data_IF_615978085985
#
_entry.id   IF_615978085985
#
_cell.length_a   1.000
_cell.length_b   1.000
_cell.length_c   1.000
_cell.angle_alpha   90.00
_cell.angle_beta   90.00
_cell.angle_gamma   90.00
#
_symmetry.space_group_name_H-M   'P 1'
#
loop_
_entity.id
_entity.type
_entity.pdbx_description
1 polymer ?
#
# COMPACT_ATOMS: atom_id res chain seq x y z
N UNK A 1 19.23 -14.96 16.53
CA UNK A 1 17.95 -15.13 17.11
C UNK A 1 17.18 -15.62 17.03
N UNK A 2 15.73 -16.05 18.22
CA UNK A 2 15.07 -16.94 18.61
C UNK A 2 13.69 -16.35 18.71
N UNK A 3 13.07 -16.38 17.22
CA UNK A 3 12.00 -15.92 17.27
C UNK A 3 10.94 -15.92 18.28
N UNK A 4 10.38 -17.15 18.55
CA UNK A 4 9.58 -17.26 19.51
C UNK A 4 10.36 -16.61 21.08
N UNK A 5 11.49 -16.81 21.47
CA UNK A 5 11.88 -15.64 22.34
C UNK A 5 11.83 -14.31 22.84
N UNK A 6 11.91 -14.06 21.37
CA UNK A 6 11.79 -12.63 21.31
C UNK A 6 10.23 -12.46 21.08
N UNK A 7 9.27 -13.25 20.53
CA UNK A 7 8.24 -12.71 20.31
C UNK A 7 7.54 -12.53 22.20
N UNK A 8 8.34 -13.56 22.54
CA UNK A 8 7.52 -13.93 24.22
C UNK A 8 7.41 -12.59 24.76
N UNK A 9 8.57 -12.11 24.68
CA UNK A 9 9.44 -10.59 25.30
C UNK A 9 8.36 -9.54 24.60
N UNK A 10 8.11 -9.56 23.76
CA UNK A 10 7.37 -8.33 23.41
C UNK A 10 5.68 -8.65 22.94
N UNK A 11 5.22 -9.54 23.47
CA UNK A 11 3.85 -10.34 23.78
C UNK A 11 3.89 -9.81 25.66
N UNK A 12 5.30 -9.77 26.15
CA UNK A 12 5.21 -9.53 27.08
C UNK A 12 4.76 -7.56 27.93
N UNK A 13 5.16 -7.27 26.77
CA UNK A 13 5.69 -5.93 26.93
C UNK A 13 4.44 -5.52 26.34
N UNK A 14 3.58 -5.95 25.06
CA UNK A 14 2.51 -4.95 24.38
C UNK A 14 1.88 -5.87 24.34
N UNK A 15 0.76 -6.61 25.19
CA UNK A 15 -0.29 -7.58 25.61
C UNK A 15 -1.51 -7.01 24.64
N UNK A 16 -2.16 -6.09 24.64
CA UNK A 16 -3.09 -5.43 23.75
C UNK A 16 -3.09 -5.08 22.61
N UNK A 17 -1.38 -5.42 21.66
CA UNK A 17 -1.38 -4.93 20.53
C UNK A 17 -1.44 -5.92 19.70
N UNK A 18 -2.14 -6.50 19.47
CA UNK A 18 -2.47 -7.67 18.58
C UNK A 18 -2.04 -7.68 16.98
N UNK A 19 -2.87 -6.90 17.01
CA UNK A 19 -2.06 -6.43 15.05
C UNK A 19 -0.59 -6.33 14.58
N UNK A 20 0.10 -5.43 15.94
CA UNK A 20 1.36 -5.02 15.48
C UNK A 20 2.17 -6.11 15.95
N UNK A 21 2.04 -7.08 16.90
CA UNK A 21 2.42 -8.34 17.51
C UNK A 21 2.27 -9.77 16.37
N UNK A 22 1.16 -9.39 15.86
CA UNK A 22 1.34 -10.32 14.41
C UNK A 22 2.10 -9.69 13.41
N UNK A 23 2.00 -8.75 12.99
CA UNK A 23 3.26 -8.34 11.85
C UNK A 23 4.74 -8.40 12.12
N UNK A 24 4.87 -8.18 13.28
CA UNK A 24 6.49 -8.77 13.95
C UNK A 24 6.71 -9.81 13.59
N UNK A 25 5.97 -11.02 14.16
CA UNK A 25 6.16 -12.46 14.61
C UNK A 25 6.20 -12.74 12.28
N UNK A 26 5.45 -12.12 11.43
CA UNK A 26 5.60 -13.00 10.02
C UNK A 26 6.75 -12.07 9.55
N UNK A 27 7.37 -11.27 9.81
CA UNK A 27 8.47 -10.79 9.33
C UNK A 27 9.98 -11.16 10.13
N UNK A 28 9.38 -11.63 11.45
CA UNK A 28 10.51 -12.00 12.28
C UNK A 28 10.73 -13.90 11.52
N UNK A 29 9.70 -14.69 11.67
CA UNK A 29 10.27 -16.01 11.00
C UNK A 29 10.44 -15.68 9.75
N UNK A 30 10.33 -14.46 8.71
CA UNK A 30 10.73 -14.98 7.44
C UNK A 30 11.92 -14.67 7.24
N UNK A 31 12.83 -13.82 8.51
CA UNK A 31 14.24 -12.62 8.35
C UNK A 31 15.16 -14.37 9.25
N UNK A 32 14.96 -15.06 9.74
CA UNK A 32 15.38 -15.36 11.07
C UNK A 32 16.56 -16.15 10.55
N UNK A 33 16.54 -16.61 9.54
CA UNK A 33 17.68 -17.78 8.83
C UNK A 33 18.60 -16.74 8.22
N UNK A 34 18.19 -15.90 7.44
CA UNK A 34 19.12 -14.60 7.11
C UNK A 34 20.09 -14.03 7.82
N UNK A 35 19.30 -13.56 9.34
CA UNK A 35 19.79 -12.74 10.27
C UNK A 35 20.74 -13.93 10.84
N UNK A 36 20.85 -15.18 11.12
CA UNK A 36 21.46 -16.14 11.62
C UNK A 36 22.63 -16.24 10.79
N UNK A 37 22.88 -15.57 9.89
CA UNK A 37 24.07 -16.05 9.39
C UNK A 37 24.71 -14.09 9.37
N UNK A 38 24.47 -13.58 10.11
CA UNK A 38 24.58 -12.28 10.23
C UNK A 38 25.47 -11.29 11.78
N UNK A 39 25.99 -12.24 12.30
CA UNK A 39 26.54 -12.07 13.67
C UNK A 39 26.68 -10.43 14.00
N UNK A 40 27.24 -9.85 13.25
CA UNK A 40 27.03 -8.51 13.50
C UNK A 40 25.52 -7.80 13.39
N UNK A 41 24.75 -8.18 12.98
CA UNK A 41 23.39 -7.93 13.40
C UNK A 41 23.00 -8.37 14.71
N UNK A 42 23.28 -9.49 15.48
CA UNK A 42 23.40 -9.66 16.80
C UNK A 42 24.02 -9.08 17.61
N UNK A 43 25.24 -8.85 17.64
CA UNK A 43 26.17 -7.69 18.52
C UNK A 43 25.54 -6.66 18.45
N UNK A 44 24.78 -5.89 17.67
CA UNK A 44 24.35 -4.22 17.21
C UNK A 44 22.57 -4.66 17.75
N UNK A 45 22.02 -5.35 18.04
CA UNK A 45 20.88 -5.74 18.57
C UNK A 45 20.16 -5.22 17.42
N UNK A 46 19.89 -5.20 16.34
CA UNK A 46 19.25 -5.13 15.17
C UNK A 46 17.93 -5.25 14.93
N UNK A 47 17.53 -6.55 15.28
CA UNK A 47 16.05 -6.97 15.71
C UNK A 47 15.42 -6.43 16.83
N UNK A 48 15.90 -6.53 18.26
CA UNK A 48 15.78 -5.83 19.20
C UNK A 48 14.99 -4.20 18.98
N UNK A 49 15.92 -3.32 18.12
CA UNK A 49 15.79 -1.88 17.86
C UNK A 49 14.56 -1.59 16.75
N UNK A 50 14.72 -2.75 15.84
CA UNK A 50 13.84 -2.51 14.75
C UNK A 50 12.44 -2.73 14.64
N UNK A 51 12.35 -3.56 15.62
CA UNK A 51 10.53 -4.05 16.39
C UNK A 51 10.06 -2.84 17.26
N UNK A 52 11.17 -2.17 17.38
CA UNK A 52 10.56 -0.87 18.61
C UNK A 52 10.40 0.55 17.70
N UNK A 53 9.36 1.11 17.71
CA UNK A 53 9.50 2.50 17.22
C UNK A 53 10.23 3.83 17.50
N UNK A 54 11.21 4.50 17.11
CA UNK A 54 12.18 5.58 17.56
C UNK A 54 10.89 6.61 18.07
N UNK A 55 10.22 7.20 17.57
CA UNK A 55 9.28 7.52 18.40
C UNK A 55 7.57 7.27 18.13
N UNK A 56 6.19 7.90 19.30
CA UNK A 56 5.14 8.01 18.80
C UNK A 56 5.04 9.13 19.87
N UNK A 57 3.73 10.14 19.27
CA UNK A 57 2.84 11.08 19.60
C UNK A 57 1.35 10.61 19.21
N UNK A 58 1.07 10.78 20.44
CA UNK A 58 -0.25 11.05 20.67
C UNK A 58 -0.53 11.85 21.38
N UNK A 59 -1.94 12.62 20.80
CA UNK A 59 -2.37 13.65 21.15
C UNK A 59 -3.86 14.04 20.85
N UNK A 60 -4.46 15.24 21.95
CA UNK A 60 -5.85 15.42 21.70
C UNK A 60 -6.03 16.33 20.48
N UNK A 61 -7.16 16.31 19.46
CA UNK A 61 -7.34 17.15 18.80
C UNK A 61 -9.19 17.60 19.08
N UNK A 62 -9.04 18.67 18.88
CA UNK A 62 -10.36 19.22 19.70
C UNK A 62 -10.68 20.02 18.37
N UNK A 63 -11.85 20.21 18.11
CA UNK A 63 -12.76 21.23 16.69
C UNK A 63 -14.19 21.02 17.31
N UNK A 64 -14.46 22.01 16.75
CA UNK A 64 -15.93 22.32 16.75
C UNK A 64 -16.70 22.01 15.20
N UNK A 65 -18.16 20.79 15.59
CA UNK A 65 -19.06 20.64 14.36
C UNK A 65 -19.91 21.83 14.00
N UNK A 66 -20.72 21.38 13.03
CA UNK A 66 -21.34 22.20 12.25
C UNK A 66 -22.75 22.24 12.91
N UNK A 67 -22.82 21.92 14.19
CA UNK A 67 -23.74 22.36 15.31
C UNK A 67 -23.47 23.47 16.32
N UNK A 68 -22.39 23.76 16.22
CA UNK A 68 -21.64 24.33 17.30
C UNK A 68 -20.60 23.64 18.68
N UNK A 69 -21.41 22.57 18.54
CA UNK A 69 -20.80 21.52 19.61
C UNK A 69 -19.53 21.21 19.56
N UNK A 70 -18.76 21.05 21.03
CA UNK A 70 -17.36 21.01 20.70
C UNK A 70 -17.09 19.31 20.76
N UNK A 71 -16.09 18.44 19.87
CA UNK A 71 -15.82 17.73 19.22
C UNK A 71 -14.63 16.87 20.08
N UNK A 72 -13.54 15.93 20.27
CA UNK A 72 -12.36 15.44 20.53
C UNK A 72 -12.24 14.61 20.16
N UNK A 73 -11.23 14.36 19.37
CA UNK A 73 -10.59 12.89 19.19
C UNK A 73 -9.36 12.43 19.55
N UNK A 74 -8.71 10.97 19.27
CA UNK A 74 -7.31 11.24 19.57
C UNK A 74 -6.40 11.20 18.37
N UNK A 75 -5.02 12.11 17.84
CA UNK A 75 -4.37 11.71 17.28
C UNK A 75 -3.13 10.96 17.22
N UNK A 76 -3.07 10.47 16.33
CA UNK A 76 -1.35 9.48 16.54
C UNK A 76 -0.41 9.91 15.04
N UNK A 77 1.05 9.93 15.42
CA UNK A 77 1.97 9.96 14.53
C UNK A 77 3.07 8.85 15.10
N UNK A 78 3.08 7.60 14.34
CA UNK A 78 4.44 6.50 14.67
C UNK A 78 5.35 7.16 13.99
N UNK A 79 6.59 7.65 14.11
CA UNK A 79 7.49 8.01 13.65
C UNK A 79 8.26 6.21 13.86
N UNK A 80 8.52 5.35 13.06
CA UNK A 80 8.48 4.25 13.39
C UNK A 80 10.33 3.50 13.19
N UNK A 81 10.99 4.70 11.60
CA UNK A 81 12.35 3.85 11.44
C UNK A 81 12.83 4.59 10.56
N UNK A 82 13.55 6.01 10.58
CA UNK A 82 14.49 6.67 9.81
C UNK A 82 15.80 6.43 9.12
N UNK A 83 16.59 5.20 9.63
CA UNK A 83 17.83 4.59 9.37
C UNK A 83 18.06 5.12 7.26
N UNK A 84 16.98 5.34 6.64
CA UNK A 84 17.02 4.95 5.32
C UNK A 84 16.16 5.99 4.72
N UNK A 85 16.07 7.14 5.47
CA UNK A 85 15.44 8.39 5.10
C UNK A 85 14.30 9.27 5.90
N UNK A 86 13.73 10.55 5.63
CA UNK A 86 12.80 10.54 6.50
C UNK A 86 11.66 9.39 6.61
N UNK A 87 11.01 9.86 8.03
CA UNK A 87 9.63 8.93 7.98
C UNK A 87 8.61 9.20 6.93
N UNK A 88 7.96 8.29 6.29
CA UNK A 88 7.25 8.46 5.30
C UNK A 88 6.14 7.36 5.33
N UNK A 89 4.44 8.05 5.43
CA UNK A 89 3.87 6.89 5.63
C UNK A 89 2.63 7.75 5.86
N UNK A 90 1.43 7.38 5.31
CA UNK A 90 -0.43 7.65 5.48
C UNK A 90 -0.38 8.13 6.76
N UNK A 91 -1.51 8.94 6.61
CA UNK A 91 -2.60 9.59 7.99
C UNK A 91 -3.64 8.49 7.79
N UNK A 92 -4.41 7.94 8.29
CA UNK A 92 -5.74 7.52 8.59
C UNK A 92 -7.09 8.08 9.38
N UNK A 93 -7.94 8.40 8.85
CA UNK A 93 -8.61 8.75 9.63
C UNK A 93 -10.30 7.58 9.58
N UNK A 94 -9.95 7.41 10.61
CA UNK A 94 -11.26 5.99 10.58
C UNK A 94 -11.74 5.76 12.08
N UNK A 95 -13.06 5.21 12.77
CA UNK A 95 -13.01 4.93 13.94
C UNK A 95 -12.55 3.76 14.71
N UNK A 96 -11.99 2.72 13.75
CA UNK A 96 -10.94 1.92 14.19
C UNK A 96 -9.69 2.41 14.29
N UNK A 97 -9.09 3.74 14.43
CA UNK A 97 -7.52 3.81 14.62
C UNK A 97 -7.39 3.34 15.68
N UNK A 98 -6.36 3.07 16.37
CA UNK A 98 -5.52 2.51 17.20
C UNK A 98 -3.94 2.47 17.41
N UNK A 99 -3.38 2.48 18.44
CA UNK A 99 -1.85 2.82 18.48
C UNK A 99 -1.45 1.40 17.93
N UNK A 100 -1.78 0.41 18.17
CA UNK A 100 -1.61 -1.09 17.76
C UNK A 100 -1.63 -1.15 16.40
N UNK A 101 -2.30 -0.71 15.44
CA UNK A 101 -2.76 -0.44 13.81
C UNK A 101 -1.92 0.30 13.54
N UNK A 102 -1.05 1.79 13.79
CA UNK A 102 -0.68 2.47 13.50
C UNK A 102 1.33 1.84 13.64
N UNK A 103 1.23 1.18 14.76
CA UNK A 103 2.41 0.47 14.93
C UNK A 103 2.78 -0.23 13.94
N UNK A 104 1.46 -1.16 13.64
CA UNK A 104 1.82 -2.52 12.83
C UNK A 104 1.70 -1.87 11.51
N UNK A 105 0.95 -0.78 10.88
CA UNK A 105 1.10 -0.11 9.64
C UNK A 105 2.52 0.27 9.80
N UNK A 106 3.14 1.24 10.57
CA UNK A 106 4.49 1.93 10.85
C UNK A 106 5.35 0.73 10.66
N UNK A 107 5.79 -0.11 11.19
CA UNK A 107 6.35 -1.50 11.46
C UNK A 107 6.84 -2.13 9.29
N UNK A 108 5.39 -2.37 9.05
CA UNK A 108 5.48 -2.36 7.29
C UNK A 108 6.00 -1.58 6.50
N UNK A 109 5.53 -0.53 6.76
CA UNK A 109 5.58 0.83 5.89
C UNK A 109 7.41 0.78 5.79
N UNK A 110 8.12 0.80 6.66
CA UNK A 110 9.10 0.73 7.17
C UNK A 110 10.41 -0.70 5.55
N UNK A 111 9.65 -1.67 5.52
CA UNK A 111 10.32 -2.91 4.80
C UNK A 111 9.51 -2.32 3.22
N UNK A 112 8.74 -1.81 3.10
CA UNK A 112 7.88 -1.93 1.80
C UNK A 112 8.54 -0.20 1.64
N UNK A 113 8.96 0.50 2.25
CA UNK A 113 9.58 1.99 1.50
C UNK A 113 11.07 1.33 1.11
N UNK A 114 11.53 0.43 2.17
CA UNK A 114 13.07 0.30 1.53
C UNK A 114 13.57 -0.71 0.59
N UNK A 115 11.92 -1.65 0.14
CA UNK A 115 11.97 -2.16 -1.60
C UNK A 115 11.99 -1.07 -2.50
N UNK A 116 11.30 0.10 -2.19
CA UNK A 116 11.54 1.08 -3.15
C UNK A 116 12.62 1.75 -4.33
N UNK A 117 14.06 1.17 -3.18
CA UNK A 117 15.12 2.06 -2.93
C UNK A 117 14.94 3.43 -2.86
N UNK A 118 14.19 4.24 -2.65
CA UNK A 118 13.89 5.84 -2.42
C UNK A 118 14.30 5.78 -1.10
N UNK A 119 15.08 6.73 -1.22
CA UNK A 119 15.88 7.77 0.40
C UNK A 119 14.17 7.48 1.29
N UNK A 120 14.09 6.96 1.83
CA UNK A 120 12.13 6.96 2.69
C UNK A 120 12.47 5.51 3.83
N UNK A 121 12.17 6.71 4.91
CA UNK A 121 12.30 5.41 6.60
C UNK A 121 10.73 5.08 6.79
N UNK A 122 10.07 4.65 7.42
CA UNK A 122 8.68 4.29 7.91
C UNK A 122 8.15 5.12 8.96
N UNK A 123 6.90 5.32 8.83
CA UNK A 123 6.18 6.09 9.65
C UNK A 123 4.87 6.01 9.37
N UNK A 124 3.93 6.16 10.35
CA UNK A 124 2.71 6.02 10.01
C UNK A 124 1.64 7.25 11.32
N UNK A 125 0.58 7.48 10.66
CA UNK A 125 -0.37 8.10 11.94
C UNK A 125 -2.24 8.28 11.57
N UNK A 126 -2.56 9.06 12.33
CA UNK A 126 -4.48 8.93 12.16
C UNK A 126 -5.05 9.74 13.44
N UNK A 127 -6.19 9.42 13.19
CA UNK A 127 -7.11 9.68 13.89
C UNK A 127 -8.03 9.03 14.21
N UNK A 128 -8.98 8.43 15.12
CA UNK A 128 -10.24 7.64 15.20
C UNK A 128 -11.19 8.60 14.81
N UNK A 129 -11.12 9.96 14.09
CA UNK A 129 -12.20 10.66 13.49
C UNK A 129 -12.71 9.67 12.33
N UNK A 130 -14.23 10.45 12.18
CA UNK A 130 -14.53 9.23 11.25
C UNK A 130 -15.25 10.44 9.91
N UNK A 131 -14.72 10.58 8.95
CA UNK A 131 -14.80 11.91 7.79
C UNK A 131 -16.46 11.41 6.96
N UNK A 132 -17.06 10.38 7.12
CA UNK A 132 -17.66 9.97 6.38
C UNK A 132 -19.11 10.82 7.46
N UNK A 133 -19.75 11.25 6.46
CA UNK A 133 -21.46 12.04 6.88
C UNK A 133 -20.93 13.42 7.73
N UNK A 134 -19.70 13.37 6.98
CA UNK A 134 -19.09 15.08 7.86
C UNK A 134 -19.39 16.14 6.79
N UNK A 135 -19.65 17.56 6.87
CA UNK A 135 -19.26 18.76 6.01
C UNK A 135 -17.79 18.70 5.44
N UNK A 136 -17.64 19.26 4.65
CA UNK A 136 -16.44 19.58 4.17
C UNK A 136 -16.28 20.76 4.96
N UNK A 137 -16.54 21.74 5.67
CA UNK A 137 -16.51 22.43 6.54
C UNK A 137 -16.08 21.74 8.28
N UNK A 138 -16.35 20.52 8.57
CA UNK A 138 -16.15 19.97 9.55
C UNK A 138 -15.02 19.19 9.24
N UNK A 139 -14.76 18.92 8.61
CA UNK A 139 -13.49 17.89 7.96
C UNK A 139 -12.52 18.82 7.73
N UNK A 140 -12.36 20.29 7.31
CA UNK A 140 -11.47 21.23 7.86
C UNK A 140 -11.03 21.48 8.61
N UNK A 141 -11.81 21.75 9.70
CA UNK A 141 -11.59 22.44 11.08
C UNK A 141 -11.24 21.15 11.80
N UNK A 142 -11.70 19.71 11.42
CA UNK A 142 -10.82 19.05 12.22
C UNK A 142 -8.95 18.71 11.61
N UNK A 143 -8.89 18.80 10.27
CA UNK A 143 -7.53 18.94 9.25
C UNK A 143 -6.77 19.46 10.34
N UNK A 144 -7.39 20.78 10.08
CA UNK A 144 -6.53 22.31 10.87
C UNK A 144 -6.51 21.83 12.22
N UNK A 145 -7.60 21.85 13.01
CA UNK A 145 -7.13 21.07 14.47
C UNK A 145 -5.95 19.83 14.44
N UNK A 146 -5.85 18.60 13.87
CA UNK A 146 -4.97 17.76 13.73
C UNK A 146 -3.24 18.86 13.64
N UNK A 147 -3.49 19.49 12.49
CA UNK A 147 -2.41 19.67 12.26
C UNK A 147 -1.63 20.41 13.05
N UNK A 148 -2.60 21.52 13.81
CA UNK A 148 -1.67 22.18 15.03
C UNK A 148 -0.77 21.59 16.30
N UNK A 149 -1.15 20.45 16.32
CA UNK A 149 -0.53 19.56 17.05
C UNK A 149 0.85 18.63 16.15
N UNK A 150 0.45 18.44 15.25
CA UNK A 150 1.57 17.48 13.63
C UNK A 150 2.81 19.04 13.73
N UNK A 151 2.35 19.85 12.84
CA UNK A 151 3.26 20.53 12.12
C UNK A 151 4.39 20.90 12.41
N UNK A 152 4.95 20.44 13.93
CA UNK A 152 6.25 20.95 14.92
C UNK A 152 7.35 19.43 14.18
N UNK A 153 6.33 18.69 13.93
CA UNK A 153 6.92 17.01 13.97
C UNK A 153 7.10 17.00 12.72
N UNK A 154 6.89 17.65 12.13
CA UNK A 154 6.75 16.73 10.27
C UNK A 154 7.66 18.06 9.27
N UNK A 155 7.93 17.40 7.95
CA UNK A 155 8.97 18.21 7.33
C UNK A 155 9.54 17.30 6.16
N UNK A 156 10.17 17.99 5.42
CA UNK A 156 10.64 17.46 4.10
C UNK A 156 11.59 15.97 4.16
N UNK A 157 12.38 16.76 5.22
CA UNK A 157 13.71 16.04 5.53
C UNK A 157 13.58 15.60 6.61
N UNK A 158 12.30 15.40 7.61
CA UNK A 158 12.13 14.78 8.98
C UNK A 158 11.06 13.57 8.68
N UNK A 159 9.75 13.80 8.39
CA UNK A 159 8.73 13.23 8.26
C UNK A 159 7.41 13.84 7.41
N UNK A 160 7.58 12.75 6.74
CA UNK A 160 6.39 13.25 5.18
C UNK A 160 5.15 12.36 5.06
N UNK A 161 4.08 12.74 5.69
CA UNK A 161 2.88 12.17 6.03
C UNK A 161 2.24 12.21 4.75
N UNK A 162 1.43 11.32 4.67
CA UNK A 162 0.37 10.94 3.31
C UNK A 162 -0.73 10.47 2.91
N UNK A 163 -1.50 10.67 2.18
CA UNK A 163 -3.09 9.88 2.43
C UNK A 163 -3.40 8.44 2.67
N UNK A 164 -3.98 8.12 3.34
CA UNK A 164 -4.80 6.75 3.35
C UNK A 164 -6.07 6.67 3.67
N UNK A 165 -6.58 5.77 4.11
CA UNK A 165 -8.71 5.55 4.21
C UNK A 165 -8.62 6.92 5.03
N UNK A 166 -9.57 7.09 4.76
CA UNK A 166 -10.31 8.11 5.05
C UNK A 166 -9.61 9.97 4.75
N UNK A 167 -8.29 9.55 4.24
CA UNK A 167 -7.51 11.10 4.02
C UNK A 167 -6.70 11.14 2.37
N UNK A 168 -7.89 11.66 1.70
CA UNK A 168 -7.42 12.09 0.11
C UNK A 168 -6.91 13.09 0.17
N UNK A 169 -6.81 13.86 -1.17
CA UNK A 169 -6.28 14.78 -1.61
C UNK A 169 -7.04 16.33 -1.15
N UNK A 170 -8.56 16.30 -0.78
CA UNK A 170 -9.12 17.18 0.08
C UNK A 170 -8.32 17.29 1.49
N UNK A 171 -8.23 16.46 2.65
CA UNK A 171 -7.48 16.37 3.53
C UNK A 171 -6.40 16.77 3.30
N UNK A 172 -5.40 16.34 2.40
CA UNK A 172 -4.20 16.87 2.43
C UNK A 172 -4.20 18.22 1.73
N UNK A 173 -5.17 18.78 1.59
CA UNK A 173 -4.95 20.57 0.94
C UNK A 173 -5.68 21.03 2.33
N UNK A 174 -6.49 21.22 2.89
CA UNK A 174 -6.78 21.55 4.48
C UNK A 174 -5.35 21.59 5.43
N UNK A 175 -4.91 20.05 5.40
CA UNK A 175 -3.87 20.23 6.31
C UNK A 175 -2.39 20.94 5.81
N UNK A 176 -2.15 20.40 4.79
CA UNK A 176 -1.17 21.51 3.69
C UNK A 176 -1.25 22.94 4.41
N UNK A 177 -2.44 23.87 4.14
CA UNK A 177 -3.17 25.25 3.55
C UNK A 177 -2.58 25.75 5.62
N UNK A 178 -2.93 24.76 6.19
CA UNK A 178 -2.74 24.83 7.64
C UNK A 178 -1.55 25.06 8.01
N UNK A 179 -0.78 23.73 7.54
CA UNK A 179 1.31 23.90 7.94
C UNK A 179 1.78 24.87 7.02
N UNK A 180 1.49 25.65 6.17
CA UNK A 180 2.09 26.56 5.72
C UNK A 180 1.42 27.84 6.04
N UNK A 181 0.44 28.06 6.63
CA UNK A 181 0.17 28.98 7.61
C UNK A 181 1.00 29.15 8.71
N UNK A 182 0.73 27.79 9.77
CA UNK A 182 1.92 28.06 11.15
C UNK A 182 3.28 27.88 10.70
N UNK A 183 4.22 27.12 9.92
CA UNK A 183 5.20 27.53 9.67
C UNK A 183 5.87 28.16 9.07
N UNK A 184 5.04 29.74 7.97
CA UNK A 184 5.14 30.25 7.93
C UNK A 184 6.33 30.33 6.88
N UNK A 185 6.27 29.10 6.07
CA UNK A 185 6.78 28.84 4.47
C UNK A 185 6.19 27.69 3.83
N UNK A 186 6.68 28.41 2.46
CA UNK A 186 5.77 27.54 1.13
C UNK A 186 6.92 26.11 0.99
N UNK A 187 6.69 25.44 1.75
CA UNK A 187 7.50 23.74 1.84
C UNK A 187 6.43 22.85 0.78
N UNK A 188 6.40 22.65 -0.22
CA UNK A 188 5.80 21.30 -1.17
C UNK A 188 6.50 20.05 -0.56
N UNK A 189 7.29 19.80 0.01
CA UNK A 189 7.85 18.35 0.55
C UNK A 189 7.38 17.99 1.40
N UNK A 190 6.82 18.63 2.34
CA UNK A 190 6.30 18.26 4.05
C UNK A 190 4.86 17.29 3.95
N UNK A 191 3.77 17.12 2.95
CA UNK A 191 3.29 15.99 2.29
C UNK A 191 2.87 15.78 1.62
N UNK A 192 2.54 14.19 0.77
CA UNK A 192 2.26 13.52 -0.13
C UNK A 192 0.99 13.64 -1.05
N UNK A 193 0.76 13.23 -1.77
CA UNK A 193 -1.10 13.08 -2.55
C UNK A 193 -1.32 14.96 -2.46
N UNK A 194 -0.79 15.75 -2.83
CA UNK A 194 -0.95 17.09 -2.89
C UNK A 194 -1.63 17.40 -4.58
N UNK A 195 -2.62 18.11 -5.03
CA UNK A 195 -3.21 18.37 -5.96
C UNK A 195 -2.09 19.34 -6.89
N UNK A 196 -2.13 18.78 -8.38
CA UNK A 196 -1.21 19.28 -9.06
C UNK A 196 -0.69 20.86 -9.09
N UNK A 197 -1.78 21.79 -8.76
CA UNK A 197 -1.19 22.97 -8.66
C UNK A 197 -0.61 23.51 -8.03
N UNK A 198 0.06 22.81 -6.63
CA UNK A 198 0.73 23.16 -5.62
C UNK A 198 1.75 21.67 -5.16
N UNK A 199 2.17 21.49 -6.66
CA UNK A 199 3.32 20.33 -5.67
C UNK A 199 2.86 18.95 -5.48
N UNK A 200 1.91 18.85 -5.95
CA UNK A 200 1.54 16.77 -6.81
C UNK A 200 2.34 16.41 -7.60
N UNK A 201 2.39 15.46 -7.87
CA UNK A 201 2.50 14.67 -9.00
C UNK A 201 1.81 13.74 -9.42
N UNK A 202 2.05 13.99 -11.04
CA UNK A 202 0.80 13.27 -11.79
C UNK A 202 0.74 11.80 -11.56
N UNK A 203 0.06 11.03 -12.21
CA UNK A 203 -0.32 9.47 -12.06
C UNK A 203 -0.46 9.25 -10.71
N UNK A 204 -0.47 9.89 -9.55
CA UNK A 204 -0.94 9.49 -8.41
C UNK A 204 -2.11 8.95 -7.47
N UNK A 205 -2.70 8.77 -8.55
CA UNK A 205 -4.24 7.88 -7.96
C UNK A 205 -4.07 6.26 -8.57
N UNK A 206 -3.68 6.29 -9.45
CA UNK A 206 -3.12 5.20 -10.94
C UNK A 206 -2.31 4.63 -10.52
N UNK A 207 -1.09 4.75 -9.41
CA UNK A 207 -0.16 4.49 -9.30
C UNK A 207 0.20 3.02 -8.14
N UNK A 208 -0.62 2.66 -7.97
CA UNK A 208 -0.61 1.44 -6.94
C UNK A 208 -0.90 0.74 -8.05
N UNK A 209 -1.94 0.62 -8.63
CA UNK A 209 -2.61 -0.37 -9.85
C UNK A 209 -1.44 -0.41 -11.26
N UNK A 210 -0.63 0.51 -11.62
CA UNK A 210 0.19 0.66 -12.39
C UNK A 210 1.30 -0.01 -11.84
N UNK A 211 1.88 -0.04 -10.93
CA UNK A 211 3.15 -0.19 -10.30
C UNK A 211 2.60 -1.73 -10.19
N UNK A 212 1.58 -2.33 -9.46
CA UNK A 212 1.21 -3.94 -9.71
C UNK A 212 1.35 -4.71 -10.83
N UNK A 213 0.77 -3.81 -12.11
CA UNK A 213 0.66 -4.84 -13.26
C UNK A 213 2.10 -5.03 -13.58
N UNK A 214 2.72 -4.00 -13.80
CA UNK A 214 4.84 -4.04 -14.60
C UNK A 214 5.19 -5.18 -13.33
N UNK A 215 5.35 -5.37 -12.16
CA UNK A 215 5.26 -6.00 -11.24
C UNK A 215 4.95 -7.58 -11.42
N UNK A 216 3.78 -7.40 -11.92
CA UNK A 216 3.54 -8.90 -12.41
C UNK A 216 3.76 -9.12 -13.92
N UNK A 217 3.92 -8.45 -14.82
CA UNK A 217 4.74 -8.60 -15.97
C UNK A 217 6.08 -8.97 -15.85
N UNK A 218 7.02 -8.33 -14.71
CA UNK A 218 8.58 -9.03 -14.55
C UNK A 218 8.49 -10.24 -14.35
N UNK A 219 7.37 -10.47 -13.31
CA UNK A 219 7.40 -12.16 -13.00
C UNK A 219 7.15 -13.07 -13.98
N UNK A 220 6.14 -12.96 -15.08
CA UNK A 220 6.25 -13.26 -16.39
C UNK A 220 7.67 -13.20 -17.09
N UNK A 221 7.77 -11.86 -17.25
CA UNK A 221 9.45 -12.00 -18.07
C UNK A 221 10.27 -12.79 -17.42
N UNK A 222 10.26 -12.97 -16.53
CA UNK A 222 11.25 -13.47 -15.59
C UNK A 222 11.44 -15.43 -16.21
N UNK A 223 9.62 -15.43 -16.06
CA UNK A 223 9.41 -17.04 -17.24
C UNK A 223 9.42 -17.28 -18.88
N UNK A 224 10.74 -15.80 -19.09
CA UNK A 224 10.20 -16.22 -20.74
C UNK A 224 9.25 -16.06 -21.67
N UNK A 225 7.88 -15.20 -20.73
CA UNK A 225 6.66 -14.85 -21.34
C UNK A 225 6.29 -13.92 -21.10
N UNK A 226 5.42 -12.83 -21.60
CA UNK A 226 4.67 -12.10 -21.47
C UNK A 226 3.27 -12.02 -20.91
N UNK A 227 2.70 -10.83 -20.54
CA UNK A 227 1.04 -11.31 -19.81
C UNK A 227 0.17 -10.63 -21.02
N UNK A 228 0.45 -10.29 -22.13
CA UNK A 228 -0.22 -9.66 -23.29
C UNK A 228 -0.86 -11.15 -23.87
N UNK A 229 -2.50 -10.93 -23.86
CA UNK A 229 -2.97 -11.94 -24.47
C UNK A 229 -3.69 -12.64 -23.36
N UNK A 230 -3.06 -12.22 -21.98
CA UNK A 230 -3.36 -13.14 -21.03
C UNK A 230 -5.01 -12.91 -20.50
N UNK A 231 -5.64 -13.41 -19.78
CA UNK A 231 -7.38 -12.99 -18.96
C UNK A 231 -6.67 -12.47 -17.51
N UNK A 232 -7.16 -11.84 -17.23
CA UNK A 232 -7.38 -10.90 -15.71
C UNK A 232 -8.40 -10.59 -15.11
N UNK A 233 -8.81 -11.24 -13.62
CA UNK A 233 -9.79 -10.55 -12.64
C UNK A 233 -9.06 -9.83 -11.88
N UNK A 234 -10.14 -8.95 -11.31
CA UNK A 234 -9.33 -8.27 -10.32
C UNK A 234 -10.90 -7.83 -9.64
N UNK A 235 -10.45 -7.15 -8.46
CA UNK A 235 -11.92 -6.92 -7.58
C UNK A 235 -11.63 -5.39 -6.93
N UNK A 236 -12.60 -4.96 -6.66
CA UNK A 236 -12.44 -3.61 -6.83
C UNK A 236 -13.11 -2.43 -7.14
N UNK A 237 -13.74 -1.54 -6.80
CA UNK A 237 -14.24 0.08 -7.28
C UNK A 237 -13.35 1.08 -7.39
N UNK A 238 -11.89 0.88 -6.93
CA UNK A 238 -11.45 1.79 -6.52
C UNK A 238 -10.47 2.14 -7.77
N UNK A 239 -9.26 3.61 -7.42
CA UNK A 239 -8.35 4.22 -7.99
C UNK A 239 -7.25 2.82 -8.47
N UNK A 240 -7.29 2.10 -7.71
CA UNK A 240 -5.83 0.84 -7.02
C UNK A 240 -6.74 -0.18 -8.37
N UNK A 241 -7.69 -0.35 -8.17
CA UNK A 241 -8.78 -1.58 -9.45
C UNK A 241 -8.56 -1.28 -11.32
N UNK A 242 -9.04 0.07 -11.32
CA UNK A 242 -8.72 1.11 -12.24
C UNK A 242 -7.55 1.22 -12.93
N UNK A 243 -6.57 1.67 -12.21
CA UNK A 243 -5.22 1.97 -12.30
C UNK A 243 -4.44 0.06 -12.74
N UNK A 244 -4.96 -0.41 -12.08
CA UNK A 244 -4.77 -1.81 -13.10
C UNK A 244 -5.53 -2.27 -13.54
N UNK A 245 -6.70 -1.96 -14.03
CA UNK A 245 -7.72 -2.36 -15.16
C UNK A 245 -6.86 -1.72 -16.35
N UNK A 246 -6.52 -0.20 -16.14
CA UNK A 246 -5.84 0.40 -17.04
C UNK A 246 -4.35 -0.07 -17.86
N UNK A 247 -3.56 -0.26 -17.01
CA UNK A 247 -2.27 -0.58 -17.37
C UNK A 247 -2.19 -2.10 -17.53
N UNK A 248 -3.12 -3.16 -17.25
CA UNK A 248 -3.36 -4.48 -18.21
C UNK A 248 -3.44 -3.62 -19.38
N UNK A 249 -4.46 -2.84 -19.36
CA UNK A 249 -5.00 -3.41 -21.01
C UNK A 249 -3.80 -3.04 -21.72
N UNK A 250 -3.58 -1.67 -21.38
CA UNK A 250 -2.27 -0.87 -22.28
C UNK A 250 -0.96 -1.89 -22.34
N UNK A 251 -0.87 -2.28 -22.00
CA UNK A 251 0.13 -3.94 -21.93
C UNK A 251 0.13 -4.99 -22.50
N UNK A 252 -1.49 -5.25 -23.11
CA UNK A 252 -2.06 -6.00 -23.96
C UNK A 252 -2.88 -7.40 -23.12
N UNK A 253 -3.14 -6.97 -22.26
CA UNK A 253 -3.68 -8.32 -21.24
C UNK A 253 -5.39 -8.01 -21.27
N UNK A 254 -5.96 -9.50 -21.67
CA UNK A 254 -7.34 -8.62 -21.43
C UNK A 254 -7.89 -8.82 -19.70
N UNK A 255 -8.31 -7.64 -19.72
CA UNK A 255 -8.92 -7.78 -18.39
C UNK A 255 -10.77 -8.25 -18.31
N UNK A 256 -10.91 -9.42 -18.00
CA UNK A 256 -11.87 -10.09 -18.17
C UNK A 256 -13.46 -10.02 -17.20
N UNK A 257 -12.54 -9.80 -15.72
CA UNK A 257 -13.49 -9.61 -14.36
C UNK A 257 -12.81 -8.60 -14.30
N UNK A 258 -14.22 -8.06 -13.36
CA UNK A 258 -14.14 -7.32 -12.52
C UNK A 258 -15.67 -6.96 -11.34
N UNK A 259 -15.00 -6.86 -9.76
CA UNK A 259 -16.06 -7.29 -9.18
C UNK A 259 -16.77 -5.69 -8.59
N UNK A 260 -17.70 -4.88 -8.19
CA UNK A 260 -17.92 -4.14 -6.86
C UNK A 260 -18.62 -4.71 -5.72
N UNK A 261 -18.81 -3.57 -4.95
CA UNK A 261 -19.95 -4.42 -3.89
C UNK A 261 -21.42 -5.07 -4.14
N UNK A 262 -21.97 -4.69 -5.70
CA UNK A 262 -23.49 -5.52 -5.87
C UNK A 262 -22.89 -6.80 -6.55
N UNK A 263 -21.59 -7.18 -6.96
CA UNK A 263 -21.46 -8.30 -7.35
C UNK A 263 -19.99 -8.34 -8.69
N UNK A 264 -20.00 -8.95 -9.57
CA UNK A 264 -19.13 -9.07 -10.69
C UNK A 264 -19.40 -8.94 -11.90
N UNK A 265 -18.63 -8.15 -12.16
CA UNK A 265 -19.46 -8.82 -14.19
C UNK A 265 -17.89 -9.40 -14.89
N UNK A 266 -18.42 -10.37 -16.20
CA UNK A 266 -17.74 -10.65 -17.17
C UNK A 266 -17.69 -10.42 -17.96
N UNK A 267 -16.88 -9.85 -18.88
CA UNK A 267 -16.77 -9.60 -20.29
C UNK A 267 -15.88 -10.49 -21.36
N UNK A 268 -16.31 -11.48 -22.10
CA UNK A 268 -14.83 -12.20 -22.41
C UNK A 268 -14.22 -11.18 -23.70
N UNK A 269 -14.80 -10.01 -24.04
CA UNK A 269 -14.25 -9.46 -24.91
C UNK A 269 -13.32 -8.62 -24.39
N UNK A 270 -12.99 -8.37 -22.69
CA UNK A 270 -12.33 -7.76 -21.96
C UNK A 270 -12.62 -6.11 -21.77
N UNK A 271 -11.89 -5.43 -21.19
CA UNK A 271 -11.57 -4.14 -20.78
C UNK A 271 -10.85 -3.09 -21.87
N UNK A 272 -11.52 -2.29 -22.53
CA UNK A 272 -11.06 -1.42 -23.38
C UNK A 272 -11.11 0.28 -22.69
N UNK A 273 -10.70 1.30 -23.19
CA UNK A 273 -10.17 2.77 -23.32
C UNK A 273 -12.05 3.23 -23.08
N UNK A 274 -13.00 3.17 -23.47
CA UNK A 274 -14.02 3.18 -23.62
C UNK A 274 -14.93 2.69 -22.29
N UNK A 275 -14.69 1.27 -21.96
CA UNK A 275 -15.39 0.21 -21.46
C UNK A 275 -14.65 0.92 -19.88
N UNK A 276 -13.68 1.38 -20.12
CA UNK A 276 -12.83 1.69 -19.03
C UNK A 276 -13.25 3.65 -18.12
N UNK A 277 -12.81 4.34 -19.05
CA UNK A 277 -14.09 5.15 -19.36
C UNK A 277 -15.63 5.62 -18.32
N UNK A 278 -15.92 4.83 -19.09
CA UNK A 278 -17.36 4.70 -18.36
C UNK A 278 -17.45 4.45 -17.20
N UNK A 279 -16.79 3.26 -16.35
CA UNK A 279 -16.60 2.75 -15.43
C UNK A 279 -15.76 3.91 -14.40
N UNK A 280 -15.24 4.80 -14.71
CA UNK A 280 -14.56 5.75 -14.47
C UNK A 280 -15.56 7.05 -13.61
N UNK A 281 -16.77 6.95 -14.85
CA UNK A 281 -17.67 7.87 -14.69
C UNK A 281 -18.86 7.61 -13.90
N UNK A 282 -19.03 6.00 -13.51
CA UNK A 282 -19.59 5.71 -12.40
C UNK A 282 -19.44 6.12 -11.30
N UNK A 283 -18.26 5.53 -11.27
CA UNK A 283 -17.38 6.09 -9.99
C UNK A 283 -17.20 7.57 -9.73
N UNK A 284 -16.90 8.56 -10.15
CA UNK A 284 -17.15 9.81 -10.67
C UNK A 284 -18.50 10.54 -9.84
N UNK A 285 -19.87 9.47 -10.41
CA UNK A 285 -21.16 10.36 -9.72
C UNK A 285 -21.31 9.23 -8.41
N UNK A 286 -20.27 9.09 -7.76
CA UNK A 286 -20.47 7.86 -6.25
C UNK A 286 -21.60 6.65 -6.83
N UNK A 287 -21.74 6.54 -7.49
CA UNK A 287 -22.29 4.89 -8.48
C UNK A 287 -21.23 3.64 -8.12
N UNK A 288 -20.74 3.52 -7.32
CA UNK A 288 -19.65 2.52 -7.17
C UNK A 288 -20.28 1.10 -7.47
N UNK A 289 -21.02 0.68 -8.03
CA UNK A 289 -21.82 -0.62 -8.65
C UNK A 289 -20.89 -0.89 -10.00
N UNK A 290 -21.16 -2.20 -10.17
CA UNK A 290 -20.68 -2.71 -11.69
C UNK A 290 -22.02 -2.94 -12.38
N UNK A 291 -22.86 -3.61 -11.90
CA UNK A 291 -24.16 -4.03 -12.71
C UNK A 291 -24.51 -2.95 -13.92
N UNK A 292 -24.72 -1.42 -14.02
CA UNK A 292 -25.19 -0.75 -14.96
C UNK A 292 -24.06 -1.14 -16.28
N UNK A 293 -22.84 -1.44 -15.94
CA UNK A 293 -21.82 -2.00 -17.32
C UNK A 293 -22.44 -2.97 -18.21
N UNK A 294 -23.12 -4.10 -17.51
CA UNK A 294 -23.64 -4.71 -18.27
C UNK A 294 -25.21 -4.72 -19.06
N UNK A 295 -25.51 -3.63 -18.99
CA UNK A 295 -26.70 -2.65 -19.34
C UNK A 295 -26.27 -2.04 -20.37
N UNK A 296 -24.78 -1.46 -20.71
CA UNK A 296 -24.70 -0.56 -21.68
C UNK A 296 -23.74 -1.59 -22.38
N UNK A 297 -22.64 -2.77 -22.15
CA UNK A 297 -21.97 -3.31 -22.83
C UNK A 297 -22.84 -5.01 -23.02
N UNK A 298 -22.71 -5.13 -24.05
CA UNK A 298 -24.41 -6.47 -24.53
C UNK A 298 -23.00 -7.54 -24.20
N UNK A 299 -21.56 -7.46 -24.53
CA UNK A 299 -20.83 -8.76 -24.52
C UNK A 299 -20.59 -9.01 -22.96
N UNK A 300 -21.02 -8.09 -22.37
CA UNK A 300 -20.74 -8.30 -20.99
C UNK A 300 -22.06 -9.14 -20.07
N UNK A 301 -21.38 -9.81 -19.14
CA UNK A 301 -22.37 -10.57 -18.06
C UNK A 301 -22.68 -9.99 -16.46
N UNK A 302 -23.14 -9.74 -15.94
CA UNK A 302 -23.26 -9.14 -14.68
C UNK A 302 -23.71 -10.47 -13.78
N UNK A 303 -22.90 -10.48 -12.58
CA UNK A 303 -23.08 -11.90 -11.44
C UNK A 303 -23.81 -10.84 -10.32
N UNK A 304 -24.47 -11.10 -9.99
CA UNK A 304 -25.04 -10.35 -8.77
C UNK A 304 -24.50 -11.53 -7.41
N UNK A 305 -23.80 -10.42 -6.26
CA UNK A 305 -23.49 -10.79 -5.22
C UNK A 305 -22.12 -11.78 -5.31
N UNK A 306 -21.74 -11.96 -6.88
CA UNK A 306 -20.59 -13.09 -7.08
C UNK A 306 -18.92 -12.34 -7.01
N UNK A 307 -18.43 -12.45 -6.16
CA UNK A 307 -16.83 -12.32 -6.16
C UNK A 307 -16.22 -12.45 -8.16
N UNK A 308 -15.32 -11.78 -8.39
CA UNK A 308 -14.34 -12.01 -9.50
C UNK A 308 -13.58 -13.37 -9.85
N UNK A 309 -13.66 -13.96 -8.61
CA UNK A 309 -12.91 -15.03 -8.66
C UNK A 309 -13.60 -16.81 -9.07
N UNK A 310 -15.10 -15.80 -9.15
CA UNK A 310 -15.85 -17.73 -9.44
C UNK A 310 -15.68 -17.69 -11.12
N UNK A 311 -15.04 -16.69 -11.61
CA UNK A 311 -14.37 -16.59 -13.33
C UNK A 311 -13.33 -16.63 -13.34
N UNK A 312 -13.43 -17.77 -14.56
CA UNK A 312 -11.93 -18.23 -14.84
C UNK A 312 -10.79 -17.20 -15.42
N UNK A 313 -9.59 -17.31 -14.76
CA UNK A 313 -9.01 -16.25 -15.93
C UNK A 313 -7.21 -16.81 -15.52
N UNK A 314 -6.58 -16.21 -16.08
CA UNK A 314 -4.87 -17.10 -16.00
C UNK A 314 -4.40 -15.87 -14.70
N UNK A 315 -4.74 -14.88 -14.57
CA UNK A 315 -4.43 -13.87 -13.25
C UNK A 315 -5.49 -13.19 -12.38
N UNK A 316 -5.08 -13.20 -10.78
CA UNK A 316 -5.97 -12.93 -10.18
C UNK A 316 -5.36 -11.70 -9.12
N UNK A 317 -6.05 -10.45 -8.72
CA UNK A 317 -5.43 -10.00 -8.59
C UNK A 317 -6.48 -8.84 -7.15
N UNK A 318 -6.41 -9.02 -6.26
CA UNK A 318 -7.52 -8.44 -5.54
C UNK A 318 -6.76 -7.36 -4.95
N UNK A 319 -7.84 -6.04 -4.69
CA UNK A 319 -7.12 -4.51 -5.42
C UNK A 319 -8.31 -4.24 -4.24
N UNK A 320 -9.68 -4.58 -3.61
CA UNK A 320 -10.45 -4.08 -2.65
C UNK A 320 -10.29 -3.89 -1.44
N UNK A 321 -9.85 -4.68 -0.69
CA UNK A 321 -9.76 -4.84 0.92
C UNK A 321 -9.08 -5.81 1.51
N UNK A 322 -8.32 -5.48 2.60
CA UNK A 322 -8.00 -6.63 3.62
C UNK A 322 -8.36 -7.83 3.67
N UNK A 323 -8.49 -9.08 3.38
CA UNK A 323 -8.70 -10.53 4.09
C UNK A 323 -9.82 -10.79 2.76
N UNK A 324 -9.46 -10.35 1.32
CA UNK A 324 -10.47 -10.43 0.62
C UNK A 324 -10.95 -11.55 0.10
N UNK A 325 -9.60 -12.30 -0.28
CA UNK A 325 -9.78 -13.31 -0.88
C UNK A 325 -9.42 -14.20 0.47
N UNK A 326 -10.18 -15.71 0.72
CA UNK A 326 -10.15 -16.15 1.53
C UNK A 326 -9.82 -17.86 0.84
N UNK A 327 -9.35 -18.47 1.64
CA UNK A 327 -9.33 -20.20 1.47
C UNK A 327 -9.89 -20.67 0.58
N UNK A 328 -11.67 -20.14 0.80
CA UNK A 328 -12.49 -21.09 -0.05
C UNK A 328 -12.02 -20.62 -1.66
N UNK A 329 -12.14 -19.25 -1.72
CA UNK A 329 -11.91 -18.27 -3.33
C UNK A 329 -10.52 -18.86 -3.86
N UNK A 330 -9.22 -19.18 -2.51
CA UNK A 330 -8.23 -19.80 -3.50
C UNK A 330 -8.47 -21.05 -4.14
N UNK A 331 -9.23 -21.92 -3.40
CA UNK A 331 -9.49 -23.57 -3.90
C UNK A 331 -10.25 -23.20 -5.32
N UNK A 332 -10.77 -21.97 -5.36
CA UNK A 332 -11.97 -21.91 -6.98
C UNK A 332 -10.82 -21.16 -7.59
N UNK A 333 -10.02 -20.75 -7.30
CA UNK A 333 -9.31 -19.58 -8.20
C UNK A 333 -7.73 -20.52 -8.77
N UNK A 334 -7.79 -21.70 -7.68
CA UNK A 334 -6.78 -23.17 -8.43
C UNK A 334 -7.90 -23.54 -9.12
N UNK A 335 -8.76 -23.99 -8.79
CA UNK A 335 -9.50 -24.71 -9.29
C UNK A 335 -9.59 -24.91 -11.14
N UNK A 336 -9.97 -23.36 -11.11
CA UNK A 336 -9.72 -22.62 -12.22
C UNK A 336 -8.91 -22.76 -13.77
N UNK A 337 -7.62 -23.30 -12.70
CA UNK A 337 -6.63 -23.00 -13.59
C UNK A 337 -5.32 -21.41 -13.62
N UNK A 338 -5.78 -21.10 -12.82
CA UNK A 338 -5.12 -19.28 -12.41
C UNK A 338 -3.55 -19.98 -12.08
N UNK A 339 -3.16 -19.08 -12.47
CA UNK A 339 -1.05 -19.64 -12.45
C UNK A 339 -0.88 -18.73 -11.76
N UNK A 340 -1.14 -16.92 -11.60
CA UNK A 340 -0.92 -16.07 -10.83
C UNK A 340 -2.19 -15.30 -10.17
N UNK A 341 -1.42 -15.19 -9.09
CA UNK A 341 -2.22 -14.50 -7.90
C UNK A 341 -1.05 -13.37 -7.53
N UNK A 342 -1.87 -12.14 -7.49
CA UNK A 342 -0.73 -10.73 -6.88
C UNK A 342 -1.41 -9.71 -5.84
N UNK A 343 -0.96 -9.76 -4.92
CA UNK A 343 -1.88 -8.91 -3.79
C UNK A 343 -1.85 -7.26 -4.31
N UNK A 344 -2.75 -6.48 -4.87
CA UNK A 344 -2.76 -5.16 -4.77
C UNK A 344 -3.35 -4.52 -3.86
N UNK A 345 -4.41 -4.67 -3.18
CA UNK A 345 -4.76 -4.27 -1.65
C UNK A 345 -3.61 -4.57 -0.65
N UNK A 346 -3.75 -4.16 0.46
CA UNK A 346 -2.92 -4.10 1.59
C UNK A 346 -3.41 -6.02 2.16
N UNK A 347 -2.27 -6.64 2.62
CA UNK A 347 -3.23 -8.08 2.65
C UNK A 347 -4.35 -8.44 2.32
N UNK A 348 -4.33 -8.42 0.79
CA UNK A 348 -5.66 -8.37 0.23
C UNK A 348 -6.28 -10.08 0.72
N UNK A 349 -5.05 -11.05 0.41
CA UNK A 349 -5.22 -12.74 0.62
C UNK A 349 -5.71 -13.33 2.40
N UNK A 350 -5.94 -13.87 2.81
CA UNK A 350 -5.72 -14.52 4.02
C UNK A 350 -4.36 -15.55 3.90
N UNK A 351 -4.00 -15.65 5.25
CA UNK A 351 -2.59 -16.50 5.05
C UNK A 351 -3.18 -17.51 4.70
N UNK A 352 -4.29 -18.77 4.96
CA UNK A 352 -5.14 -19.75 4.54
C UNK A 352 -4.60 -19.84 3.10
N UNK A 353 -5.14 -18.71 2.30
CA UNK A 353 -4.85 -18.36 0.40
C UNK A 353 -3.50 -18.42 0.28
N UNK A 354 -2.69 -17.43 0.90
CA UNK A 354 -1.20 -17.42 0.62
C UNK A 354 -1.36 -18.89 0.74
N UNK A 355 -1.11 -19.75 1.76
CA UNK A 355 -0.70 -21.20 1.96
C UNK A 355 -1.22 -22.26 1.02
N UNK A 356 -2.07 -21.71 0.22
CA UNK A 356 -2.82 -22.63 -0.58
C UNK A 356 -2.36 -22.15 -2.03
N UNK A 357 -2.04 -21.42 -2.31
CA UNK A 357 -1.27 -20.87 -3.38
C UNK A 357 -0.20 -21.42 -3.79
N UNK A 358 0.87 -20.88 -2.47
CA UNK A 358 2.26 -21.88 -2.20
C UNK A 358 2.09 -23.20 -2.51
N UNK A 359 1.23 -23.56 -1.54
CA UNK A 359 1.90 -25.30 -1.67
C UNK A 359 1.25 -25.86 -2.99
N UNK A 360 -0.18 -24.98 -3.74
CA UNK A 360 -0.09 -25.47 -5.89
C UNK A 360 1.04 -25.07 -6.80
N UNK A 361 1.74 -24.38 -5.71
CA UNK A 361 3.41 -23.85 -6.82
C UNK A 361 3.01 -22.79 -7.94
N UNK A 362 1.88 -21.99 -7.16
CA UNK A 362 1.37 -20.90 -8.60
C UNK A 362 2.43 -19.80 -8.47
N UNK A 363 2.43 -19.03 -8.84
CA UNK A 363 3.52 -17.78 -8.82
C UNK A 363 2.62 -16.43 -7.76
N UNK A 364 2.82 -16.40 -6.87
CA UNK A 364 2.19 -15.72 -5.58
C UNK A 364 3.08 -14.21 -5.31
N UNK A 365 2.55 -13.33 -5.16
CA UNK A 365 3.40 -11.91 -4.81
C UNK A 365 2.71 -11.43 -3.84
N UNK A 366 2.92 -10.63 -2.61
CA UNK A 366 2.49 -10.27 -1.58
C UNK A 366 2.39 -8.48 -1.89
N UNK A 367 1.00 -8.24 -1.47
CA UNK A 367 1.06 -6.66 -1.40
C UNK A 367 2.09 -5.78 -1.13
N UNK A 368 2.72 -5.94 0.19
CA UNK A 368 3.98 -5.37 0.52
C UNK A 368 5.07 -4.25 -0.94
N UNK A 369 4.97 -5.60 -1.48
CA UNK A 369 5.88 -5.80 -2.85
C UNK A 369 5.41 -4.94 -4.13
N UNK A 370 3.98 -5.82 -4.47
CA UNK A 370 3.24 -5.63 -5.55
C UNK A 370 2.21 -4.30 -5.76
N UNK A 371 1.86 -3.64 -4.79
CA UNK A 371 1.29 -2.23 -4.28
C UNK A 371 2.16 -1.09 -4.21
N UNK A 372 3.24 -1.42 -3.96
CA UNK A 372 4.75 -0.07 -3.19
C UNK A 372 4.58 0.78 -4.45
N UNK A 373 4.10 0.50 -5.76
CA UNK A 373 3.53 1.53 -6.85
C UNK A 373 3.13 2.87 -6.11
N UNK A 374 2.56 2.82 -5.13
CA UNK A 374 1.71 4.13 -4.26
C UNK A 374 2.78 4.81 -4.22
N UNK A 375 3.64 4.06 -3.19
CA UNK A 375 4.64 4.74 -2.62
C UNK A 375 5.50 4.94 -2.91
N UNK A 376 6.17 4.62 -3.87
CA UNK A 376 7.35 4.88 -4.91
C UNK A 376 6.70 6.14 -5.65
N UNK A 377 5.50 6.40 -6.05
CA UNK A 377 5.29 7.64 -6.65
C UNK A 377 4.87 8.88 -5.99
N UNK A 378 4.62 8.40 -4.54
CA UNK A 378 5.08 9.63 -3.17
C UNK A 378 6.54 9.99 -3.21
N UNK A 379 7.50 9.25 -3.25
CA UNK A 379 8.69 9.33 -3.42
C UNK A 379 9.31 10.05 -4.48
N UNK A 380 8.54 9.89 -5.62
CA UNK A 380 9.01 10.83 -7.02
C UNK A 380 8.00 12.23 -6.47
N UNK A 381 6.82 12.41 -5.96
CA UNK A 381 6.64 13.32 -5.80
C UNK A 381 7.27 14.05 -4.75
N UNK A 382 8.23 13.58 -3.58
CA UNK A 382 9.37 14.29 -2.82
C UNK A 382 10.16 14.50 -3.84
N UNK A 383 10.80 14.03 -4.45
CA UNK A 383 12.25 14.33 -5.18
C UNK A 383 11.53 15.90 -6.39
N UNK A 384 10.24 15.22 -7.06
CA UNK A 384 10.23 16.47 -7.68
C UNK A 384 10.20 17.90 -6.60
N UNK A 385 9.23 18.16 -5.68
CA UNK A 385 9.47 19.15 -4.36
C UNK A 385 11.12 19.43 -4.47
N UNK A 386 11.90 18.31 -3.96
CA UNK A 386 13.21 18.86 -3.62
C UNK A 386 13.64 19.11 -5.03
N UNK A 387 13.64 19.33 -6.39
CA UNK A 387 13.86 19.86 -7.15
C UNK A 387 13.29 21.35 -7.86
N UNK A 388 12.26 21.40 -6.83
CA UNK A 388 11.33 22.38 -7.68
C UNK A 388 10.70 22.31 -9.05
N UNK A 389 10.61 21.52 -9.77
CA UNK A 389 10.41 20.98 -10.73
C UNK A 389 9.24 19.89 -11.06
N UNK A 390 8.38 19.57 -12.08
CA UNK A 390 7.15 18.54 -12.25
C UNK A 390 7.87 17.66 -13.50
N UNK A 391 7.53 16.62 -13.41
CA UNK A 391 7.84 15.61 -14.58
C UNK A 391 6.49 15.35 -15.30
N UNK A 392 6.98 15.32 -16.27
CA UNK A 392 5.82 14.80 -17.40
C UNK A 392 5.30 13.16 -16.92
N UNK A 393 3.74 12.44 -17.66
CA UNK A 393 3.45 11.63 -17.71
C UNK A 393 4.41 10.57 -17.81
N UNK A 394 4.71 10.64 -18.90
CA UNK A 394 6.09 9.65 -19.70
C UNK A 394 7.42 9.29 -18.69
N UNK A 395 7.60 10.81 -18.21
CA UNK A 395 8.64 10.52 -16.98
C UNK A 395 8.43 9.76 -15.54
N UNK A 396 7.18 10.12 -14.98
CA UNK A 396 7.20 9.63 -13.64
C UNK A 396 6.85 7.99 -14.18
N UNK A 397 5.67 7.95 -15.26
CA UNK A 397 6.09 6.41 -15.87
C UNK A 397 6.92 5.49 -15.98
N UNK A 398 7.96 6.00 -16.70
CA UNK A 398 9.09 5.28 -16.89
C UNK A 398 9.66 5.12 -15.36
N UNK A 399 9.77 5.85 -14.44
CA UNK A 399 10.40 6.02 -13.22
C UNK A 399 9.75 4.98 -12.28
N UNK A 400 8.64 4.75 -12.23
CA UNK A 400 8.06 3.79 -11.65
C UNK A 400 7.99 2.54 -11.87
N UNK A 401 8.09 2.35 -13.52
CA UNK A 401 8.76 1.28 -13.94
C UNK A 401 10.01 0.28 -13.40
N UNK A 402 10.47 1.45 -13.49
CA UNK A 402 12.14 0.81 -13.21
C UNK A 402 12.05 0.81 -11.92
N UNK A 403 11.54 1.10 -10.37
CA UNK A 403 11.44 0.69 -9.23
C UNK A 403 10.47 -0.55 -9.37
N UNK A 404 9.71 -0.40 -10.25
CA UNK A 404 8.92 -2.32 -9.76
C UNK A 404 9.67 -3.13 -10.30
N UNK A 405 10.59 -3.20 -11.08
CA UNK A 405 11.59 -3.66 -11.71
C UNK A 405 12.65 -4.22 -10.36
N UNK A 406 13.47 -3.00 -10.14
CA UNK A 406 14.39 -3.09 -8.97
C UNK A 406 14.00 -3.94 -7.91
N UNK A 407 12.37 -3.35 -6.95
CA UNK A 407 11.49 -4.45 -6.49
C UNK A 407 11.38 -5.80 -6.65
N UNK A 408 10.87 -6.16 -7.94
CA UNK A 408 10.97 -7.90 -8.09
C UNK A 408 12.13 -8.31 -8.24
N UNK A 409 13.41 -7.84 -8.77
CA UNK A 409 14.71 -8.14 -9.05
C UNK A 409 15.64 -8.48 -7.46
N UNK A 410 15.38 -7.52 -6.15
CA UNK A 410 15.50 -7.92 -5.15
C UNK A 410 14.34 -8.88 -4.24
N UNK A 411 13.11 -9.15 -4.70
CA UNK A 411 12.58 -10.01 -4.03
C UNK A 411 12.80 -11.33 -4.73
N UNK A 412 13.20 -12.04 -5.90
CA UNK A 412 13.91 -12.39 -6.57
C UNK A 412 15.10 -13.23 -5.96
N UNK A 413 15.98 -12.00 -6.05
CA UNK A 413 17.85 -12.24 -5.37
C UNK A 413 17.43 -13.06 -3.88
N UNK A 414 16.44 -12.40 -3.00
CA UNK A 414 16.57 -13.16 -1.77
C UNK A 414 14.74 -14.48 -1.15
N UNK A 415 14.22 -14.42 -2.73
CA UNK A 415 13.00 -15.61 -2.93
C UNK A 415 13.23 -16.93 -3.27
N UNK A 416 13.93 -16.81 -3.64
CA UNK A 416 14.85 -17.85 -4.91
C UNK A 416 15.24 -19.22 -4.10
N UNK A 417 14.66 -20.30 -4.16
CA UNK A 417 14.20 -21.43 -3.28
C UNK A 417 15.54 -22.47 -3.90
N UNK A 418 16.18 -24.12 -3.17
CA UNK A 418 16.88 -24.65 -4.13
C UNK A 418 16.11 -25.23 -4.97
N UNK A 419 15.03 -24.95 -5.52
CA UNK A 419 14.03 -26.45 -6.52
C UNK A 419 13.65 -25.44 -7.74
N UNK A 420 14.22 -24.24 -7.37
CA UNK A 420 13.75 -22.69 -8.06
C UNK A 420 12.41 -22.07 -8.45
N UNK A 421 11.95 -22.21 -7.45
CA UNK A 421 10.41 -21.63 -6.90
C UNK A 421 10.67 -20.30 -6.44
N UNK A 422 10.06 -19.19 -6.23
CA UNK A 422 10.42 -18.29 -5.81
C UNK A 422 9.51 -17.76 -5.06
N UNK A 423 9.78 -17.63 -3.67
CA UNK A 423 9.18 -17.08 -2.84
C UNK A 423 9.00 -15.65 -2.87
N UNK A 424 8.11 -15.09 -3.29
CA UNK A 424 7.82 -13.61 -3.04
C UNK A 424 8.04 -13.14 -1.49
N UNK A 425 6.84 -13.98 -1.21
CA UNK A 425 6.85 -13.15 0.54
C UNK A 425 8.24 -13.22 1.10
N UNK A 426 8.43 -13.94 1.39
CA UNK A 426 10.29 -14.48 1.53
C UNK A 426 11.31 -13.07 1.46
N UNK A 427 11.05 -13.36 0.15
CA UNK A 427 12.17 -12.39 -1.05
C UNK A 427 12.11 -10.51 -0.06
N UNK A 428 10.24 -10.40 -0.58
CA UNK A 428 10.32 -9.45 -0.03
C UNK A 428 10.59 -8.71 1.62
N UNK A 429 10.02 -9.43 2.50
CA UNK A 429 10.87 -9.67 3.63
C UNK A 429 12.03 -9.26 3.97
N UNK A 430 13.24 -9.97 3.63
CA UNK A 430 14.26 -10.19 3.47
C UNK A 430 14.79 -8.93 3.00
N UNK A 431 14.54 -8.85 1.80
CA UNK A 431 14.95 -7.62 1.05
C UNK A 431 14.94 -6.40 1.76
N UNK A 432 13.61 -5.95 2.42
CA UNK A 432 13.52 -4.34 3.02
C UNK A 432 14.20 -4.65 4.29
N UNK A 433 14.02 -5.74 4.62
CA UNK A 433 14.77 -6.06 6.34
C UNK A 433 16.25 -5.57 5.75
N UNK A 434 17.44 -6.63 4.99
CA UNK A 434 18.58 -6.18 4.96
C UNK A 434 18.82 -4.99 4.15
N UNK A 435 18.23 -4.28 3.63
CA UNK A 435 18.48 -2.51 3.32
C UNK A 435 18.34 -2.08 4.83
N UNK A 436 17.12 -2.43 5.51
CA UNK A 436 17.48 -1.18 6.61
C UNK A 436 18.27 -1.87 7.51
N UNK A 437 18.55 -3.05 8.32
CA UNK A 437 19.27 -3.50 9.31
C UNK A 437 20.80 -3.29 8.85
N UNK A 438 21.41 -2.64 7.53
CA UNK A 438 22.73 -2.44 6.94
C UNK A 438 22.70 -1.12 7.02
N UNK A 439 22.16 -0.35 7.46
CA UNK A 439 21.79 1.19 7.33
C UNK A 439 21.91 1.50 8.76
N UNK A 440 21.22 0.76 9.47
CA UNK A 440 21.89 0.83 10.84
C UNK A 440 22.50 0.65 11.34
N UNK A 441 23.48 -0.58 11.09
CA UNK A 441 24.51 -1.46 11.40
C UNK A 441 25.68 0.08 11.32
N UNK A 442 25.30 0.19 9.87
CA UNK A 442 26.45 1.54 9.56
C UNK A 442 26.57 2.95 10.44
N UNK A 443 24.93 3.30 10.20
CA UNK A 443 24.63 4.53 11.74
C UNK A 443 25.40 4.17 12.60
N UNK A 444 25.18 3.46 13.74
CA UNK A 444 25.83 2.42 14.70
C UNK A 444 24.84 3.06 15.54
N UNK A 445 24.77 2.93 16.92
CA UNK A 445 23.92 3.29 17.98
C UNK A 445 23.18 4.60 18.41
N UNK A 446 22.35 5.20 18.15
CA UNK A 446 21.66 6.30 18.23
C UNK A 446 20.38 6.10 18.80
#
# INVERSE_FOLDING_TARGET
>A
MNTNDLMAKLQAKYPYEKEYLQAVHEVLESIEDVYNQHPEFEDAKIVERIVEPERILTFKVTWVDDNGEIQTNTGYRVQFNSAIGPYKGGLRFHPSVNLSILKFLGFEQTFKNALTTLPMGGGKGGSDFNPRGKSDAEIMRFCQAFMLELWKVIGPDQDVPAGDIGVGGREIGFMYGMYKKLAQQYNTGVLTGKGMTWGGSILRPEATGFGAVYFVQHMRQMAGKDIAGKTVALSGFGNVAWGAATKATQLGAKVIAISGPDGAIYDPEGMNDEKIAYMLELRASNNDVVAPFADKFPSATFYPGKKAWSIKCDIAMPCAFQNELTDADAVEILANGTWLAAEVSNMGCTPEAIAAFQKAGIMFAPGKAVNAGGVATSGLEMTQNAMHISWSPAEVDEKLHAIMSNIHEACVKYGTQPDGYINYVKGANIAGFMKVAQAMLEQGVI
#
